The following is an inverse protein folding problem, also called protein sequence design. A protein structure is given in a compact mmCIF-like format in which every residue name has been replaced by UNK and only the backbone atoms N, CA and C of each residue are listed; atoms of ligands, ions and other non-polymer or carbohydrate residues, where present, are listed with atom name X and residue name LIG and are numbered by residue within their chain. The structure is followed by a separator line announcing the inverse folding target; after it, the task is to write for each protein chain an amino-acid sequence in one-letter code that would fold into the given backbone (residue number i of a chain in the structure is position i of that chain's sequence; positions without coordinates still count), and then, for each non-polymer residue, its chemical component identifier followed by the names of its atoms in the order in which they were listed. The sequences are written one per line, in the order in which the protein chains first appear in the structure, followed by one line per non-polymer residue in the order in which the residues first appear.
data_IF_005573651633
#
_entry.id   IF_005573651633
#
_cell.length_a   1.000
_cell.length_b   1.000
_cell.length_c   1.000
_cell.angle_alpha   90.00
_cell.angle_beta   90.00
_cell.angle_gamma   90.00
#
_symmetry.space_group_name_H-M   'P 1'
#
loop_
_entity.id
_entity.type
_entity.pdbx_description
1 polymer ?
#
# COMPACT_ATOMS: atom_id res chain seq x y z
N UNK A 1 31.32 -12.02 -1.42
CA UNK A 1 30.10 -11.83 -0.70
C UNK A 1 29.33 -12.77 -1.26
N UNK A 2 27.98 -13.02 -0.50
CA UNK A 2 26.91 -14.55 -0.98
C UNK A 2 25.98 -13.52 -1.29
N UNK A 3 24.77 -14.05 -1.64
CA UNK A 3 23.60 -13.47 -1.70
C UNK A 3 23.09 -12.95 -0.80
N UNK A 4 22.93 -13.57 0.20
CA UNK A 4 22.77 -13.09 1.51
C UNK A 4 22.87 -11.51 2.58
N UNK A 5 24.31 -11.89 2.34
CA UNK A 5 25.01 -10.41 2.57
C UNK A 5 25.10 -9.43 2.05
N UNK A 6 24.70 -9.75 0.36
CA UNK A 6 24.47 -8.64 -0.55
C UNK A 6 22.98 -8.24 0.53
N UNK A 7 22.10 -9.21 -0.05
CA UNK A 7 20.17 -8.40 0.00
C UNK A 7 20.28 -7.81 1.33
N UNK A 8 21.13 -8.06 2.67
CA UNK A 8 20.86 -7.39 3.84
C UNK A 8 21.53 -5.87 3.80
N UNK A 9 22.74 -6.17 3.13
CA UNK A 9 23.61 -4.95 3.12
C UNK A 9 22.20 -3.83 2.23
N UNK A 10 22.06 -4.03 1.33
CA UNK A 10 20.72 -3.26 0.41
C UNK A 10 20.33 -3.24 1.02
N UNK A 11 19.23 -3.75 1.43
CA UNK A 11 17.93 -3.82 2.20
C UNK A 11 18.69 -2.39 3.38
N UNK A 12 19.90 -2.49 4.30
CA UNK A 12 19.85 -1.96 5.13
C UNK A 12 20.51 -0.07 4.61
N UNK A 13 20.95 -0.47 3.29
CA UNK A 13 21.32 1.13 2.78
C UNK A 13 20.09 1.93 2.02
N UNK A 14 18.51 0.97 1.46
CA UNK A 14 17.60 1.40 1.38
C UNK A 14 17.01 2.32 2.72
N UNK A 15 17.07 1.45 3.63
CA UNK A 15 16.60 1.84 4.73
C UNK A 15 16.94 3.29 5.57
N UNK A 16 18.39 3.35 5.40
CA UNK A 16 19.24 4.52 5.74
C UNK A 16 18.52 6.04 4.84
N UNK A 17 18.05 5.62 3.10
CA UNK A 17 17.42 6.56 2.67
C UNK A 17 15.88 6.55 2.56
N UNK A 18 15.54 6.14 3.65
CA UNK A 18 13.75 6.85 3.99
C UNK A 18 14.03 8.09 4.63
N UNK A 19 13.40 8.61 4.12
CA UNK A 19 13.13 10.20 4.77
C UNK A 19 12.07 10.33 6.06
N UNK A 20 12.71 10.05 7.20
CA UNK A 20 11.86 10.36 8.21
C UNK A 20 10.84 11.06 8.74
N UNK A 21 11.00 12.45 7.67
CA UNK A 21 9.73 13.49 7.94
C UNK A 21 8.54 13.09 6.63
N UNK A 22 9.12 12.47 5.93
CA UNK A 22 7.73 11.97 5.16
C UNK A 22 7.21 11.28 5.08
N UNK A 23 7.65 9.89 6.62
CA UNK A 23 6.64 9.06 6.96
C UNK A 23 6.01 9.54 8.27
N UNK A 24 6.55 10.85 8.86
CA UNK A 24 6.21 11.23 10.06
C UNK A 24 4.31 12.37 9.10
N UNK A 25 4.97 13.12 8.17
CA UNK A 25 3.90 13.78 7.53
C UNK A 25 2.82 12.71 6.85
N UNK A 26 2.98 11.36 6.82
CA UNK A 26 2.27 10.39 5.75
C UNK A 26 1.41 10.05 6.97
N UNK A 27 1.51 10.03 8.15
CA UNK A 27 1.29 9.42 9.81
C UNK A 27 0.02 10.92 10.18
N UNK A 28 0.37 11.35 10.05
CA UNK A 28 -0.37 12.88 10.10
C UNK A 28 -2.04 13.03 9.48
N UNK A 29 -1.39 12.73 7.89
CA UNK A 29 -2.17 12.83 7.17
C UNK A 29 -3.39 11.49 7.15
N UNK A 30 -2.76 10.94 7.53
CA UNK A 30 -3.48 9.65 7.99
C UNK A 30 -4.58 9.63 8.85
N UNK A 31 -4.30 10.10 10.07
CA UNK A 31 -4.63 10.74 10.92
C UNK A 31 -5.82 11.65 10.72
N UNK A 32 -5.35 12.50 10.23
CA UNK A 32 -6.56 13.66 9.41
C UNK A 32 -7.45 13.18 8.89
N UNK A 33 -7.27 12.08 8.11
CA UNK A 33 -8.31 11.47 7.02
C UNK A 33 -9.29 10.78 7.86
N UNK A 34 -8.79 9.87 9.03
CA UNK A 34 -9.75 9.15 9.93
C UNK A 34 -10.56 10.32 10.78
N UNK A 35 -9.82 11.56 10.99
CA UNK A 35 -10.83 12.45 12.29
C UNK A 35 -11.67 13.05 11.32
N UNK A 36 -12.05 13.32 9.75
CA UNK A 36 -12.88 13.54 9.07
C UNK A 36 -13.37 12.73 8.39
N UNK A 37 -13.48 11.31 9.04
CA UNK A 37 -14.32 9.88 8.21
C UNK A 37 -13.88 10.05 6.73
N UNK A 38 -12.67 10.17 6.19
CA UNK A 38 -12.64 10.12 5.06
C UNK A 38 -12.05 8.08 4.65
N UNK A 39 -11.65 7.97 3.66
CA UNK A 39 -11.60 6.66 3.37
C UNK A 39 -10.24 6.99 2.05
N UNK A 40 -9.54 5.15 2.67
CA UNK A 40 -8.17 5.12 1.78
C UNK A 40 -8.00 4.04 1.48
N UNK A 41 -7.52 4.61 0.12
CA UNK A 41 -7.40 3.19 -0.96
C UNK A 41 -5.93 2.82 -1.83
N UNK A 42 -5.88 1.70 -1.49
CA UNK A 42 -4.42 1.43 -1.51
C UNK A 42 -4.50 0.54 -2.77
N UNK A 43 -3.24 0.88 -3.86
CA UNK A 43 -3.13 0.39 -5.15
C UNK A 43 -1.85 -0.64 -5.18
N UNK A 44 -2.07 -1.40 -5.86
CA UNK A 44 -1.06 -2.52 -6.23
C UNK A 44 -1.09 -2.96 -7.40
N UNK A 45 0.24 -4.02 -7.82
CA UNK A 45 -0.10 -5.04 -8.69
C UNK A 45 1.09 -6.14 -8.84
N UNK A 46 0.71 -7.48 -8.54
CA UNK A 46 1.52 -8.35 -8.71
C UNK A 46 1.43 -8.89 -6.88
N UNK A 47 3.03 -8.99 -6.56
CA UNK A 47 3.23 -9.23 -5.41
C UNK A 47 2.36 -7.44 -4.44
N UNK A 48 2.75 -6.69 -5.01
CA UNK A 48 2.28 -4.76 -3.94
C UNK A 48 0.80 -5.16 -4.09
N UNK A 49 0.03 -5.83 -5.02
CA UNK A 49 -1.02 -5.98 -4.86
C UNK A 49 -1.96 -6.84 -3.57
N UNK A 50 -1.00 -7.83 -3.41
CA UNK A 50 -0.97 -8.90 -1.63
C UNK A 50 -0.86 -7.71 -0.96
N UNK A 51 0.58 -7.20 -1.15
CA UNK A 51 0.25 -6.34 0.17
C UNK A 51 -0.39 -5.34 0.28
N UNK A 52 -1.06 -4.58 -0.37
CA UNK A 52 -2.86 -3.54 -0.56
C UNK A 52 -3.55 -4.22 0.14
N UNK A 53 -4.03 -5.55 -0.02
CA UNK A 53 -5.19 -5.76 0.53
C UNK A 53 -4.51 -6.55 2.02
N UNK A 54 -3.55 -6.85 2.30
CA UNK A 54 -3.22 -7.32 3.36
C UNK A 54 -3.19 -5.64 4.47
N UNK A 55 -2.45 -4.68 3.99
CA UNK A 55 -2.66 -3.56 4.68
C UNK A 55 -4.01 -2.91 4.54
N UNK A 56 -5.07 -3.47 3.84
CA UNK A 56 -6.12 -3.08 4.35
C UNK A 56 -7.00 -3.64 5.27
N UNK A 57 -6.54 -4.71 5.76
CA UNK A 57 -6.72 -5.35 6.79
C UNK A 57 -6.39 -4.89 8.09
N UNK A 58 -4.52 -4.51 7.94
CA UNK A 58 -4.37 -3.74 9.17
C UNK A 58 -5.08 -2.27 9.63
N UNK A 59 -5.18 -1.76 8.48
CA UNK A 59 -6.14 -0.07 8.43
C UNK A 59 -7.49 -0.52 8.65
N UNK A 60 -8.39 -1.23 8.84
CA UNK A 60 -9.63 -1.45 9.04
C UNK A 60 -9.41 -1.89 10.89
N UNK A 61 -8.42 -3.08 10.83
CA UNK A 61 -8.61 -3.65 12.56
C UNK A 61 -7.89 -3.09 13.35
N UNK A 62 -7.06 -2.56 13.01
CA UNK A 62 -6.07 -2.25 13.79
C UNK A 62 -6.25 -0.51 13.63
N UNK A 63 -5.89 0.33 12.51
CA UNK A 63 -6.30 2.01 12.35
C UNK A 63 -7.51 2.31 12.54
N UNK A 64 -8.26 1.58 12.45
CA UNK A 64 -9.96 1.51 12.50
C UNK A 64 -9.79 3.05 11.50
N UNK A 65 -9.90 3.03 10.21
CA UNK A 65 -9.83 3.66 8.85
C UNK A 65 -10.68 3.10 7.58
N UNK A 66 -11.80 3.34 7.25
CA UNK A 66 -12.03 2.97 5.77
C UNK A 66 -11.26 2.88 4.96
N UNK A 67 -11.26 1.61 5.05
CA UNK A 67 -10.07 1.18 3.89
C UNK A 67 -10.18 0.47 2.48
N UNK A 68 -9.53 0.39 1.29
CA UNK A 68 -9.95 -0.51 0.56
C UNK A 68 -8.54 -1.04 -0.36
N UNK A 69 -8.89 -2.05 -1.27
CA UNK A 69 -7.51 -2.25 -2.07
C UNK A 69 -8.68 -3.00 -3.67
N UNK A 70 -8.84 -1.76 -4.79
CA UNK A 70 -9.70 -2.54 -5.64
C UNK A 70 -9.54 -3.74 -6.35
N UNK A 71 -8.21 -4.77 -5.98
CA UNK A 71 -7.64 -5.70 -6.34
C UNK A 71 -8.22 -6.72 -5.51
N UNK A 72 -8.91 -6.56 -4.31
CA UNK A 72 -9.84 -7.42 -3.73
C UNK A 72 -11.12 -7.83 -4.68
N UNK A 73 -11.90 -7.13 -5.44
CA UNK A 73 -12.71 -7.51 -6.00
C UNK A 73 -12.22 -7.67 -7.23
N UNK A 74 -12.27 -9.25 -7.66
CA UNK A 74 -11.73 -9.67 -9.50
C UNK A 74 -12.56 -9.57 -10.07
N UNK A 75 -13.88 -9.59 -10.19
CA UNK A 75 -14.93 -9.79 -11.36
C UNK A 75 -14.77 -7.91 -11.32
N UNK A 76 -15.32 -7.00 -10.59
CA UNK A 76 -14.39 -5.53 -11.09
C UNK A 76 -13.35 -5.59 -11.37
N UNK A 77 -12.39 -5.83 -11.39
CA UNK A 77 -11.12 -5.40 -12.27
C UNK A 77 -11.11 -6.12 -13.35
N UNK A 78 -11.12 -7.46 -13.41
CA UNK A 78 -11.51 -7.73 -15.04
C UNK A 78 -12.24 -7.14 -15.31
N UNK A 79 -13.74 -7.22 -15.11
CA UNK A 79 -14.49 -6.71 -15.91
C UNK A 79 -13.73 -4.82 -16.50
N UNK A 80 -13.46 -4.37 -15.84
CA UNK A 80 -13.03 -3.23 -16.22
C UNK A 80 -11.66 -2.96 -17.44
N UNK A 81 -10.89 -3.72 -16.87
CA UNK A 81 -9.83 -4.09 -17.88
C UNK A 81 -10.22 -4.53 -18.79
N UNK A 82 -11.08 -5.35 -19.23
CA UNK A 82 -11.40 -6.14 -20.47
C UNK A 82 -12.14 -4.99 -21.72
N UNK A 83 -13.01 -4.22 -20.74
CA UNK A 83 -14.22 -2.92 -21.30
C UNK A 83 -13.38 -1.81 -21.59
N UNK A 84 -12.95 -1.53 -20.72
CA UNK A 84 -11.81 -0.01 -20.56
C UNK A 84 -10.28 -0.44 -21.24
N UNK A 85 -9.63 -1.05 -20.68
CA UNK A 85 -7.79 -1.56 -20.77
C UNK A 85 -7.81 -1.24 -19.50
N UNK A 86 -6.04 -1.81 -19.67
CA UNK A 86 -5.43 -1.52 -18.23
C UNK A 86 -4.91 -0.40 -17.98
N UNK A 87 -4.57 0.40 -18.86
CA UNK A 87 -3.79 1.44 -18.80
C UNK A 87 -4.83 3.10 -18.61
N UNK A 88 -6.25 2.43 -19.02
CA UNK A 88 -7.20 3.65 -19.13
C UNK A 88 -7.87 3.51 -17.55
#
# INVERSE_FOLDING_TARGET
MTYTEQHLEEAAQIVERIDTEAIESMAELLARIKSEGGRLFFLGVGGSAGNCSHAVNDFRKIVGLESYAPTDNVSELTARTNDEGWDT
#
